data_IF_642534007419
#
_entry.id   IF_642534007419
#
_cell.length_a   1.000
_cell.length_b   1.000
_cell.length_c   1.000
_cell.angle_alpha   90.00
_cell.angle_beta   90.00
_cell.angle_gamma   90.00
#
_symmetry.space_group_name_H-M   'P 1'
#
loop_
_entity.id
_entity.type
_entity.pdbx_description
1 polymer ?
#
# COMPACT_ATOMS: atom_id res chain seq x y z
N UNK A 1 -8.58 12.60 -13.79
CA UNK A 1 -7.27 11.54 -14.24
C UNK A 1 -7.38 9.92 -13.55
N UNK A 2 -7.60 9.12 -14.66
CA UNK A 2 -7.83 7.98 -13.87
C UNK A 2 -6.40 7.27 -13.86
N UNK A 3 -6.25 6.74 -12.52
CA UNK A 3 -4.60 6.13 -12.47
C UNK A 3 -4.73 4.68 -12.67
N UNK A 4 -4.20 4.49 -13.35
CA UNK A 4 -3.49 3.18 -13.96
C UNK A 4 -2.55 2.50 -13.30
N UNK A 5 -2.49 1.76 -12.70
CA UNK A 5 -1.26 1.01 -12.44
C UNK A 5 -0.72 0.40 -12.79
N UNK A 6 1.04 0.08 -13.20
CA UNK A 6 1.53 -1.20 -14.12
C UNK A 6 1.86 -2.22 -13.29
N UNK A 7 2.24 -3.34 -13.59
CA UNK A 7 2.47 -4.65 -12.83
C UNK A 7 3.40 -4.24 -11.80
N UNK A 8 4.74 -3.79 -12.42
CA UNK A 8 5.79 -3.19 -11.08
C UNK A 8 4.92 -1.91 -10.05
N UNK A 9 4.38 -1.17 -10.43
CA UNK A 9 3.89 -0.51 -9.47
C UNK A 9 2.91 -1.04 -8.47
N UNK A 10 2.22 -2.11 -9.19
CA UNK A 10 1.25 -2.92 -8.16
C UNK A 10 2.25 -3.65 -7.17
N UNK A 11 3.64 -4.38 -7.82
CA UNK A 11 4.05 -5.37 -6.95
C UNK A 11 4.90 -4.52 -6.07
N UNK A 12 5.10 -3.26 -6.57
CA UNK A 12 5.63 -2.42 -5.37
C UNK A 12 4.96 -1.70 -4.27
N UNK A 13 3.61 -1.50 -4.51
CA UNK A 13 2.75 -1.47 -3.71
C UNK A 13 2.30 -2.61 -2.45
N UNK A 14 2.47 -3.68 -2.90
CA UNK A 14 2.18 -5.21 -2.45
C UNK A 14 3.77 -5.44 -1.20
N UNK A 15 5.11 -4.74 -1.91
CA UNK A 15 6.00 -4.84 -0.83
C UNK A 15 5.79 -3.64 0.11
N UNK A 16 5.49 -2.81 -0.16
CA UNK A 16 5.47 -1.74 0.41
C UNK A 16 4.22 -1.83 2.15
N UNK A 17 3.41 -2.72 1.29
CA UNK A 17 2.19 -3.11 2.68
C UNK A 17 2.95 -4.41 3.46
N UNK A 18 3.74 -5.04 2.86
CA UNK A 18 4.04 -6.13 3.54
C UNK A 18 5.23 -5.72 4.93
N UNK A 19 6.19 -4.59 4.39
CA UNK A 19 7.18 -4.23 5.27
C UNK A 19 6.60 -3.42 5.73
N UNK A 20 5.74 -2.65 6.02
CA UNK A 20 4.70 -1.75 6.66
C UNK A 20 4.14 -2.33 7.80
N UNK A 21 3.56 -3.74 7.63
CA UNK A 21 2.83 -4.53 8.53
C UNK A 21 3.82 -5.38 9.33
N UNK A 22 5.33 -5.60 8.83
CA UNK A 22 5.97 -6.67 9.26
C UNK A 22 6.86 -5.79 9.97
N UNK A 23 7.04 -4.41 9.97
CA UNK A 23 7.61 -3.68 10.76
C UNK A 23 6.69 -3.23 12.11
N UNK A 24 5.19 -3.05 11.79
CA UNK A 24 4.72 -2.70 12.92
C UNK A 24 4.87 -4.01 14.15
N UNK A 25 4.79 -5.15 13.16
CA UNK A 25 4.50 -6.39 14.27
C UNK A 25 6.03 -7.14 14.81
N UNK A 26 7.19 -6.35 14.39
CA UNK A 26 7.95 -6.63 14.95
C UNK A 26 8.80 -5.22 15.94
N UNK A 27 7.90 -4.20 16.15
CA UNK A 27 8.07 -2.93 16.74
C UNK A 27 9.07 -2.41 16.45
N UNK A 28 9.78 -2.32 15.05
CA UNK A 28 10.48 -1.60 14.33
C UNK A 28 10.29 -0.61 13.41
N UNK A 29 11.12 0.56 12.97
CA UNK A 29 10.19 1.84 12.23
C UNK A 29 10.74 0.93 10.86
N UNK A 30 10.02 1.53 10.11
CA UNK A 30 10.32 1.48 8.58
C UNK A 30 10.20 2.54 7.26
N UNK A 31 10.76 3.40 7.57
CA UNK A 31 11.02 4.84 6.84
C UNK A 31 10.34 3.85 5.46
N UNK A 32 9.09 5.35 4.51
CA UNK A 32 8.76 5.24 3.34
C UNK A 32 9.24 6.01 2.34
N UNK A 33 10.09 6.16 1.48
CA UNK A 33 10.68 6.97 0.66
C UNK A 33 9.70 7.25 -0.68
N UNK A 34 9.43 8.70 -0.88
CA UNK A 34 8.58 8.44 -1.73
C UNK A 34 9.06 8.09 -3.30
N UNK A 35 8.51 7.18 -3.98
CA UNK A 35 8.44 6.25 -5.32
C UNK A 35 8.96 7.62 -6.25
N UNK A 36 9.47 7.69 -7.19
CA UNK A 36 9.90 8.30 -8.13
C UNK A 36 8.80 7.90 -9.43
N UNK A 37 7.19 7.07 -9.35
CA UNK A 37 6.68 6.66 -9.94
C UNK A 37 5.16 7.60 -9.88
N UNK A 38 5.11 8.89 -10.63
CA UNK A 38 3.90 9.67 -10.68
C UNK A 38 2.49 9.22 -9.82
N UNK A 39 2.86 8.31 -10.35
CA UNK A 39 1.05 7.40 -10.55
C UNK A 39 0.98 6.88 -8.87
N UNK A 40 1.97 6.36 -8.00
CA UNK A 40 2.13 6.08 -6.60
C UNK A 40 2.13 7.26 -5.66
N UNK A 41 2.40 8.65 -6.63
CA UNK A 41 2.27 9.68 -5.72
C UNK A 41 0.84 10.27 -5.90
N UNK A 42 0.22 9.97 -6.30
CA UNK A 42 -1.45 10.09 -6.58
C UNK A 42 -2.00 10.05 -5.41
N UNK A 43 -3.18 10.83 -4.95
CA UNK A 43 -4.09 11.05 -3.97
C UNK A 43 -5.26 9.78 -4.37
N UNK A 44 -5.30 8.97 -3.74
CA UNK A 44 -6.16 8.00 -4.02
C UNK A 44 -6.45 7.36 -2.68
N UNK A 45 -7.59 6.28 -2.78
CA UNK A 45 -8.30 5.14 -1.69
C UNK A 45 -7.49 4.01 -2.30
N UNK A 46 -6.88 3.17 -0.80
CA UNK A 46 -6.44 2.14 -0.71
C UNK A 46 -6.58 0.84 0.27
N UNK A 47 -6.73 -0.25 -0.31
CA UNK A 47 -7.70 -0.96 0.69
C UNK A 47 -6.65 -2.28 0.72
N UNK A 48 -6.35 -2.45 1.78
CA UNK A 48 -4.84 -3.77 2.11
C UNK A 48 -5.99 -4.98 2.43
N UNK A 49 -5.85 -6.07 1.62
CA UNK A 49 -6.42 -7.38 2.29
C UNK A 49 -5.50 -8.62 2.59
N UNK A 50 -5.53 -8.73 3.60
CA UNK A 50 -4.65 -10.39 4.36
C UNK A 50 -5.30 -11.60 3.93
N UNK A 51 -4.85 -12.32 3.39
CA UNK A 51 -5.33 -13.51 3.03
C UNK A 51 -4.66 -14.88 4.02
N UNK A 52 -5.53 -15.63 4.21
CA UNK A 52 -4.58 -16.89 5.15
C UNK A 52 -5.55 -18.35 4.41
N UNK A 53 -4.81 -19.00 3.95
CA UNK A 53 -5.12 -20.41 3.41
C UNK A 53 -6.83 -20.22 2.89
N UNK A 54 -6.37 -19.18 1.59
CA UNK A 54 -7.32 -18.45 0.80
C UNK A 54 -8.53 -17.71 1.30
N UNK A 55 -8.36 -17.39 3.07
CA UNK A 55 -9.87 -16.89 3.57
C UNK A 55 -9.19 -15.78 4.26
N UNK A 56 -10.15 -14.72 3.91
CA UNK A 56 -10.24 -13.52 4.54
C UNK A 56 -9.88 -13.26 5.71
N UNK A 57 -8.39 -12.72 6.33
CA UNK A 57 -7.73 -12.78 7.70
C UNK A 57 -7.91 -11.23 8.05
N UNK A 58 -8.10 -10.18 7.42
CA UNK A 58 -8.52 -8.89 7.77
C UNK A 58 -8.52 -8.45 6.27
N UNK A 59 -9.16 -6.68 6.18
CA UNK A 59 -9.18 -5.87 4.96
C UNK A 59 -9.80 -4.51 5.34
N UNK A 60 -8.35 -3.59 5.32
CA UNK A 60 -8.71 -2.18 5.93
C UNK A 60 -8.45 -1.30 4.63
N UNK A 61 -9.10 -0.58 4.57
CA UNK A 61 -8.41 0.79 3.98
C UNK A 61 -9.45 2.23 3.55
N UNK A 62 -9.29 3.17 3.36
CA UNK A 62 -10.03 4.01 2.93
C UNK A 62 -10.73 4.65 1.36
N UNK A 63 -11.88 4.90 1.52
CA UNK A 63 -12.01 5.41 -0.07
C UNK A 63 -11.39 6.29 -0.90
N UNK A 64 -11.05 7.63 0.28
CA UNK A 64 -10.28 8.74 -0.23
C UNK A 64 -9.51 8.84 0.44
N UNK A 65 -7.90 9.56 0.05
CA UNK A 65 -6.77 9.64 1.01
C UNK A 65 -6.68 11.47 0.56
N UNK A 66 -6.46 11.75 1.60
CA UNK A 66 -5.15 13.37 1.69
C UNK A 66 -3.61 12.99 1.55
N UNK A 67 -3.29 11.73 1.66
CA UNK A 67 -2.14 11.20 1.48
C UNK A 67 -1.76 10.42 -0.15
N UNK A 68 -0.29 10.12 -0.38
CA UNK A 68 -0.16 9.84 -1.44
C UNK A 68 -0.24 8.20 -1.49
N UNK A 69 -0.83 7.42 -2.57
CA UNK A 69 -0.99 6.10 -2.63
C UNK A 69 -0.09 5.35 -1.99
N UNK A 70 1.60 5.83 -2.15
CA UNK A 70 2.37 4.83 -1.30
C UNK A 70 2.75 4.82 0.00
N UNK A 71 2.01 6.24 0.85
CA UNK A 71 1.72 6.15 2.36
C UNK A 71 0.54 5.63 2.90
N UNK A 72 -0.52 5.41 2.00
CA UNK A 72 -1.90 5.08 2.09
C UNK A 72 -1.72 3.35 2.30
N UNK A 73 -0.80 3.22 1.61
CA UNK A 73 -0.80 1.44 1.20
C UNK A 73 -0.25 0.72 2.71
#
# INVERSE_FOLDING_TARGET
>A
MSVFLSAEEGSALLRMARRAIHSRVSGSDAPCEPPSSPALNQHCGCFVTITRDGKLRGCIGNFCSNRPLYLEV
#
